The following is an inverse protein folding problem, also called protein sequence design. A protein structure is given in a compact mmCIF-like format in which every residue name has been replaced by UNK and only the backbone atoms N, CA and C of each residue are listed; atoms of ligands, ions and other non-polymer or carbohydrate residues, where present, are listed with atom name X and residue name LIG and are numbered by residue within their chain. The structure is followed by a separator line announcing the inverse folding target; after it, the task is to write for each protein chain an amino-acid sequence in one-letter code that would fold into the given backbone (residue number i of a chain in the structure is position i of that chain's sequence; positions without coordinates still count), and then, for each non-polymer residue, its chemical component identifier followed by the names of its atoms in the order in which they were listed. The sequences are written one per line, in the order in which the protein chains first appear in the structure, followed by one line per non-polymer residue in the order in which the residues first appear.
data_IF_205610182510
#
_entry.id   IF_205610182510
#
_cell.length_a   1.000
_cell.length_b   1.000
_cell.length_c   1.000
_cell.angle_alpha   90.00
_cell.angle_beta   90.00
_cell.angle_gamma   90.00
#
_symmetry.space_group_name_H-M   'P 1'
#
loop_
_entity.id
_entity.type
_entity.pdbx_description
1 polymer ?
#
# COMPACT_ATOMS: atom_id res chain seq x y z
N UNK A 1 -66.23 39.63 30.32
CA UNK A 1 -65.93 38.50 29.05
C UNK A 1 -64.45 39.11 28.63
N UNK A 2 -63.80 37.91 28.83
CA UNK A 2 -62.52 38.37 28.87
C UNK A 2 -62.16 37.74 27.85
N UNK A 3 -60.95 38.49 27.26
CA UNK A 3 -60.18 38.13 25.70
C UNK A 3 -58.87 37.19 26.45
N UNK A 4 -58.62 35.93 26.25
CA UNK A 4 -57.33 35.63 26.12
C UNK A 4 -56.46 35.72 25.23
N UNK A 5 -55.39 36.79 25.05
CA UNK A 5 -54.57 36.75 24.62
C UNK A 5 -53.26 35.29 24.52
N UNK A 6 -53.07 34.28 23.55
CA UNK A 6 -52.45 33.66 23.37
C UNK A 6 -51.14 34.39 22.60
N UNK A 7 -49.95 34.79 23.60
CA UNK A 7 -48.99 35.02 23.42
C UNK A 7 -47.62 33.88 22.90
N UNK A 8 -48.00 34.18 21.36
CA UNK A 8 -46.88 32.71 20.49
C UNK A 8 -45.46 33.54 20.80
N UNK A 9 -44.97 32.43 21.68
CA UNK A 9 -43.28 32.70 21.71
C UNK A 9 -43.08 32.76 20.64
N UNK A 10 -42.12 33.46 19.47
CA UNK A 10 -41.60 33.75 18.40
C UNK A 10 -40.11 34.01 18.84
N UNK A 11 -39.49 32.33 18.84
CA UNK A 11 -37.97 32.65 19.38
C UNK A 11 -37.50 32.68 18.19
N UNK A 12 -37.25 34.07 17.70
CA UNK A 12 -36.35 34.36 16.71
C UNK A 12 -34.67 34.13 17.63
N UNK A 13 -34.66 32.89 16.60
CA UNK A 13 -33.68 32.26 16.46
C UNK A 13 -32.52 33.22 15.95
N UNK A 14 -31.49 33.97 17.12
CA UNK A 14 -30.51 35.06 16.55
C UNK A 14 -29.98 34.51 15.33
N UNK A 15 -29.92 34.55 13.97
CA UNK A 15 -28.60 34.53 13.19
C UNK A 15 -27.52 34.95 13.53
N UNK A 16 -26.55 34.04 13.72
CA UNK A 16 -25.31 34.28 13.96
C UNK A 16 -24.58 33.41 12.88
N UNK A 17 -23.74 34.40 12.25
CA UNK A 17 -23.03 34.06 11.20
C UNK A 17 -21.48 32.96 11.61
N UNK A 18 -21.56 32.35 11.31
CA UNK A 18 -20.49 30.88 11.58
C UNK A 18 -19.34 31.31 10.82
N UNK A 19 -19.55 31.25 9.65
CA UNK A 19 -17.88 31.75 8.80
C UNK A 19 -19.04 32.33 7.44
N UNK A 20 -17.82 32.95 6.39
CA UNK A 20 -17.80 33.46 5.17
C UNK A 20 -17.10 32.43 4.41
N UNK A 21 -17.78 31.75 3.12
CA UNK A 21 -16.84 30.69 2.12
C UNK A 21 -17.72 30.59 1.10
N UNK A 22 -17.49 29.48 0.08
CA UNK A 22 -18.06 29.04 -0.97
C UNK A 22 -19.29 28.08 -0.32
N UNK A 23 -20.70 27.67 -0.60
CA UNK A 23 -21.16 26.55 -1.18
C UNK A 23 -21.47 26.12 -2.72
N UNK A 24 -21.32 25.01 -2.66
CA UNK A 24 -21.13 24.67 -4.10
C UNK A 24 -22.23 23.08 -3.92
N UNK A 25 -22.91 23.20 -5.51
CA UNK A 25 -23.78 22.38 -5.61
C UNK A 25 -24.01 21.28 -6.81
N UNK A 26 -23.65 20.31 -6.72
CA UNK A 26 -23.57 19.09 -7.81
C UNK A 26 -24.34 18.32 -8.06
N UNK A 27 -25.26 19.02 -9.13
CA UNK A 27 -26.10 18.25 -9.44
C UNK A 27 -26.19 16.79 -10.13
N UNK A 28 -26.56 15.35 -9.53
CA UNK A 28 -26.99 13.98 -10.30
C UNK A 28 -26.98 14.02 -11.62
N UNK A 29 -26.13 13.20 -12.40
CA UNK A 29 -25.13 12.55 -12.00
C UNK A 29 -23.80 13.15 -11.75
N UNK A 30 -23.48 14.64 -12.07
CA UNK A 30 -22.39 15.37 -12.46
C UNK A 30 -21.72 15.77 -10.84
N UNK A 31 -21.38 14.53 -9.72
CA UNK A 31 -20.96 14.31 -8.87
C UNK A 31 -19.70 13.91 -8.40
N UNK A 32 -19.18 13.39 -7.10
CA UNK A 32 -18.34 12.39 -7.30
C UNK A 32 -18.80 11.07 -6.69
N UNK A 33 -20.10 11.30 -6.46
CA UNK A 33 -21.10 10.09 -5.58
C UNK A 33 -21.75 9.64 -7.02
N UNK A 34 -22.00 10.74 -7.73
CA UNK A 34 -23.16 10.66 -8.87
C UNK A 34 -24.52 10.94 -7.95
N UNK A 35 -24.89 11.34 -6.82
CA UNK A 35 -25.79 11.97 -6.33
C UNK A 35 -25.83 13.14 -6.39
N UNK A 36 -26.66 14.17 -5.67
CA UNK A 36 -26.82 15.61 -5.16
C UNK A 36 -26.04 15.59 -3.99
N UNK A 37 -24.95 16.24 -4.51
CA UNK A 37 -23.35 17.00 -3.66
C UNK A 37 -23.67 18.41 -3.04
N UNK A 38 -23.60 18.59 -1.96
CA UNK A 38 -22.98 19.93 -1.36
C UNK A 38 -21.72 20.00 -0.75
N UNK A 39 -20.94 20.95 -1.01
CA UNK A 39 -20.04 21.24 -0.76
C UNK A 39 -19.92 22.70 -0.18
N UNK A 40 -19.29 22.74 1.16
CA UNK A 40 -19.04 23.77 2.29
C UNK A 40 -17.81 24.06 2.18
N UNK A 41 -17.28 24.95 1.51
CA UNK A 41 -15.59 25.41 1.73
C UNK A 41 -16.04 26.37 3.07
N UNK A 42 -14.98 26.15 4.12
CA UNK A 42 -14.84 27.56 5.19
C UNK A 42 -13.31 27.85 5.49
N UNK A 43 -13.12 28.60 6.12
CA UNK A 43 -11.72 28.83 6.15
C UNK A 43 -11.01 27.70 7.10
N UNK A 44 -11.17 26.90 7.39
CA UNK A 44 -10.52 25.44 7.63
C UNK A 44 -10.18 25.52 9.58
N UNK A 45 -10.94 26.42 9.90
CA UNK A 45 -10.44 26.40 11.54
C UNK A 45 -10.95 24.70 12.12
N UNK A 46 -10.53 24.34 13.55
CA UNK A 46 -11.38 22.92 13.32
C UNK A 46 -12.51 23.48 14.68
N UNK A 47 -12.72 24.57 14.96
CA UNK A 47 -13.50 25.03 15.95
C UNK A 47 -15.02 25.48 15.01
N UNK A 48 -14.87 26.02 13.64
CA UNK A 48 -15.71 26.99 12.75
C UNK A 48 -16.16 25.53 12.21
N UNK A 49 -15.49 24.21 11.43
CA UNK A 49 -15.98 23.06 10.71
C UNK A 49 -16.23 22.37 11.85
N UNK A 50 -16.22 22.19 13.14
CA UNK A 50 -17.39 21.56 14.33
C UNK A 50 -18.27 21.86 14.39
N UNK A 51 -18.55 23.14 14.44
CA UNK A 51 -20.00 24.28 14.49
C UNK A 51 -20.99 23.83 13.16
N UNK A 52 -19.76 23.96 11.57
CA UNK A 52 -21.04 23.60 10.44
C UNK A 52 -21.38 22.09 10.56
N UNK A 53 -20.30 20.99 10.91
CA UNK A 53 -21.12 19.99 11.08
C UNK A 53 -21.99 19.77 12.58
N UNK A 54 -22.41 20.47 13.11
CA UNK A 54 -23.31 20.66 14.58
C UNK A 54 -24.47 21.14 14.02
N UNK A 55 -24.55 22.18 13.13
CA UNK A 55 -25.41 22.69 12.71
C UNK A 55 -26.16 21.79 11.33
N UNK A 56 -25.37 21.35 10.66
CA UNK A 56 -25.81 20.12 9.70
C UNK A 56 -26.54 19.19 10.39
N UNK A 57 -25.90 18.26 11.47
CA UNK A 57 -26.83 17.86 12.18
C UNK A 57 -28.42 18.00 12.81
N UNK A 58 -28.31 18.97 12.93
CA UNK A 58 -29.29 19.80 13.88
C UNK A 58 -30.74 19.98 12.88
N UNK A 59 -29.76 20.18 11.46
CA UNK A 59 -30.80 20.13 9.88
C UNK A 59 -31.61 18.85 9.69
N UNK A 60 -31.24 17.83 9.99
CA UNK A 60 -31.17 16.29 9.75
C UNK A 60 -30.55 15.59 9.20
N UNK A 61 -28.95 16.29 8.87
CA UNK A 61 -28.11 15.15 8.39
C UNK A 61 -27.54 14.68 9.21
N UNK A 62 -26.55 13.03 8.91
CA UNK A 62 -26.09 12.60 10.04
C UNK A 62 -24.48 12.42 9.29
N UNK A 63 -23.57 12.05 10.25
CA UNK A 63 -22.29 11.66 9.92
C UNK A 63 -22.30 10.70 8.89
N UNK A 64 -21.59 10.75 7.74
CA UNK A 64 -21.25 9.65 7.12
C UNK A 64 -20.03 8.45 7.77
N UNK A 65 -20.63 7.55 7.00
CA UNK A 65 -19.57 6.37 7.24
C UNK A 65 -18.41 6.21 7.05
N UNK A 66 -17.34 5.56 7.46
CA UNK A 66 -16.02 5.03 7.03
C UNK A 66 -16.28 4.94 5.19
N UNK A 67 -15.50 5.64 4.41
CA UNK A 67 -15.81 5.53 2.86
C UNK A 67 -17.11 5.81 2.49
N UNK A 68 -17.90 5.98 3.09
CA UNK A 68 -19.38 6.27 2.51
C UNK A 68 -19.75 6.56 1.12
N UNK A 69 -18.80 7.80 0.86
CA UNK A 69 -18.77 8.37 0.04
C UNK A 69 -17.93 7.80 -1.78
N UNK A 70 -16.65 7.14 -1.23
CA UNK A 70 -16.21 5.76 -2.38
C UNK A 70 -17.03 4.91 -2.50
N UNK A 71 -18.02 4.24 -1.32
CA UNK A 71 -18.89 3.09 -1.57
C UNK A 71 -20.14 3.54 -2.39
N UNK A 72 -20.58 5.00 -2.28
CA UNK A 72 -21.74 5.41 -2.98
C UNK A 72 -21.15 5.65 -4.80
N UNK A 73 -20.20 5.75 -4.79
CA UNK A 73 -19.56 6.46 -6.19
C UNK A 73 -19.33 4.99 -6.70
N UNK A 74 -19.31 4.06 -6.32
CA UNK A 74 -19.06 2.37 -7.02
C UNK A 74 -20.37 2.43 -7.07
N UNK A 75 -21.08 1.97 -6.34
CA UNK A 75 -22.57 1.60 -6.36
C UNK A 75 -23.33 2.30 -7.40
N UNK A 76 -23.32 3.45 -7.95
CA UNK A 76 -23.90 4.12 -9.06
C UNK A 76 -22.93 4.42 -9.96
N UNK A 77 -21.86 3.39 -10.25
CA UNK A 77 -20.61 3.12 -11.53
C UNK A 77 -20.04 3.96 -11.74
N UNK A 78 -19.65 5.17 -10.77
CA UNK A 78 -18.42 6.38 -11.21
C UNK A 78 -17.14 6.12 -11.15
N UNK A 79 -17.23 4.97 -10.03
CA UNK A 79 -15.49 4.37 -9.79
C UNK A 79 -15.73 2.69 -9.91
N UNK A 80 -14.83 2.12 -10.14
CA UNK A 80 -15.04 0.40 -10.12
C UNK A 80 -14.38 0.57 -8.41
N UNK A 81 -13.95 -0.99 -7.96
CA UNK A 81 -13.54 -1.17 -6.96
C UNK A 81 -12.14 -0.97 -6.75
N UNK A 82 -11.24 -0.86 -7.46
CA UNK A 82 -9.91 -1.17 -7.44
C UNK A 82 -9.56 0.82 -7.81
N UNK A 83 -10.42 1.39 -8.11
CA UNK A 83 -10.47 2.72 -8.18
C UNK A 83 -10.60 3.54 -6.95
N UNK A 84 -11.63 2.93 -5.90
CA UNK A 84 -12.05 2.87 -4.58
C UNK A 84 -10.68 3.08 -3.84
N UNK A 85 -10.27 1.70 -3.93
CA UNK A 85 -9.67 1.38 -3.31
C UNK A 85 -7.85 2.45 -3.61
N UNK A 86 -8.07 3.06 -4.51
CA UNK A 86 -6.57 3.70 -4.68
C UNK A 86 -6.96 5.25 -4.09
N UNK A 87 -7.90 5.75 -4.06
CA UNK A 87 -8.30 6.54 -3.37
C UNK A 87 -7.53 6.30 -1.60
N UNK A 88 -8.01 5.87 -1.04
CA UNK A 88 -7.19 5.36 0.21
C UNK A 88 -5.79 5.32 -0.09
N UNK A 89 -5.31 4.33 -0.91
CA UNK A 89 -4.10 4.07 -0.91
C UNK A 89 -3.20 5.80 -1.78
N UNK A 90 -3.97 6.79 -2.34
CA UNK A 90 -3.50 7.87 -2.45
C UNK A 90 -2.89 8.90 -1.08
N UNK A 91 -4.43 8.53 -0.17
CA UNK A 91 -4.08 9.06 1.46
C UNK A 91 -3.58 8.81 2.31
N UNK A 92 -3.24 7.21 2.02
CA UNK A 92 -2.06 6.68 3.06
C UNK A 92 -0.96 6.64 2.31
N UNK A 93 -0.16 7.38 1.38
CA UNK A 93 0.91 7.12 0.48
C UNK A 93 1.75 8.07 1.73
N UNK A 94 2.96 6.86 1.52
CA UNK A 94 3.71 7.49 2.39
C UNK A 94 5.19 8.28 1.46
N UNK A 95 5.48 8.19 0.13
CA UNK A 95 6.21 8.84 -1.05
C UNK A 95 5.19 9.53 -1.89
N UNK A 96 6.26 10.13 -3.00
CA UNK A 96 5.31 10.49 -4.14
C UNK A 96 5.51 9.72 -4.92
N UNK A 97 6.26 8.23 -4.96
CA UNK A 97 5.81 7.69 -5.95
C UNK A 97 4.67 6.91 -6.04
N UNK A 98 4.67 6.56 -4.39
CA UNK A 98 3.33 5.39 -3.98
C UNK A 98 2.24 6.43 -4.45
N UNK A 99 1.98 8.01 -4.15
CA UNK A 99 0.54 8.86 -4.48
C UNK A 99 0.78 9.03 -6.12
N UNK A 100 2.09 8.89 -6.92
CA UNK A 100 1.69 8.98 -8.29
C UNK A 100 1.60 7.71 -8.72
N UNK A 101 1.42 5.96 -8.29
CA UNK A 101 1.03 4.94 -8.43
C UNK A 101 -0.98 5.20 -8.69
N UNK A 102 -0.80 5.15 -7.23
CA UNK A 102 -2.65 5.09 -6.63
C UNK A 102 -3.26 6.29 -7.52
N UNK A 103 -2.93 7.09 -7.88
CA UNK A 103 -3.31 8.22 -9.14
C UNK A 103 -3.69 7.74 -10.00
N UNK A 104 -2.67 6.93 -10.82
CA UNK A 104 -2.66 6.04 -11.94
C UNK A 104 -3.67 5.11 -11.61
N UNK A 105 -3.89 4.15 -10.64
CA UNK A 105 -4.99 3.07 -10.36
C UNK A 105 -6.41 4.20 -10.38
N UNK A 106 -6.32 5.42 -9.13
CA UNK A 106 -7.59 5.85 -9.70
C UNK A 106 -7.91 6.25 -11.42
N UNK A 107 -7.06 6.64 -11.50
CA UNK A 107 -7.36 6.84 -13.53
C UNK A 107 -7.47 5.77 -14.43
N UNK A 108 -7.89 4.75 -13.27
CA UNK A 108 -8.02 3.78 -14.06
C UNK A 108 -7.24 3.01 -14.59
N UNK A 109 -6.13 2.94 -14.55
CA UNK A 109 -4.77 2.14 -15.73
C UNK A 109 -5.21 1.02 -14.97
N UNK A 110 -5.03 0.44 -13.87
CA UNK A 110 -5.13 -1.14 -13.28
C UNK A 110 -6.10 -1.81 -13.79
N UNK A 111 -7.40 -1.30 -13.64
CA UNK A 111 -8.66 -1.24 -14.02
C UNK A 111 -8.89 -1.92 -15.34
N UNK A 112 -8.18 -1.03 -16.52
CA UNK A 112 -8.19 -0.86 -17.74
C UNK A 112 -7.61 -2.23 -18.17
N UNK A 113 -6.53 -3.15 -17.49
CA UNK A 113 -5.31 -3.91 -17.96
C UNK A 113 -6.33 -5.18 -17.60
N UNK A 114 -6.66 -5.10 -15.77
CA UNK A 114 -7.79 -6.34 -15.41
C UNK A 114 -9.00 -6.67 -16.62
N UNK A 115 -9.59 -5.61 -16.71
CA UNK A 115 -10.67 -6.18 -17.85
C UNK A 115 -10.19 -6.35 -19.21
N UNK A 116 -9.03 -5.80 -19.93
CA UNK A 116 -8.45 -6.09 -20.71
C UNK A 116 -8.22 -8.05 -21.03
N UNK A 117 -7.95 -8.13 -19.74
CA UNK A 117 -8.00 -9.99 -19.79
C UNK A 117 -8.84 -10.16 -19.49
N UNK A 118 -9.77 -9.84 -18.51
CA UNK A 118 -11.18 -10.36 -18.42
C UNK A 118 -12.17 -10.70 -19.35
N UNK A 119 -12.23 -9.57 -20.33
CA UNK A 119 -12.77 -9.42 -22.08
C UNK A 119 -12.31 -10.32 -22.55
N UNK A 120 -10.72 -10.75 -23.01
CA UNK A 120 -10.23 -11.92 -23.69
C UNK A 120 -10.61 -13.23 -22.83
N UNK A 121 -10.56 -13.22 -22.04
CA UNK A 121 -11.05 -14.45 -21.10
C UNK A 121 -12.49 -15.12 -21.58
N UNK A 122 -13.58 -14.04 -21.93
CA UNK A 122 -14.72 -14.38 -21.88
C UNK A 122 -14.90 -14.45 -23.26
N UNK A 123 -14.09 -14.28 -23.85
CA UNK A 123 -14.14 -14.30 -25.81
C UNK A 123 -13.74 -15.48 -25.86
N UNK A 124 -12.27 -15.97 -25.17
CA UNK A 124 -11.85 -17.45 -25.68
C UNK A 124 -12.95 -18.47 -25.18
N UNK A 125 -13.78 -17.93 -23.88
CA UNK A 125 -15.02 -19.10 -22.97
C UNK A 125 -16.14 -19.28 -24.04
N UNK A 126 -16.51 -18.13 -24.86
CA UNK A 126 -17.47 -17.87 -26.14
C UNK A 126 -17.28 -18.98 -26.69
N UNK A 127 -16.16 -18.87 -27.51
CA UNK A 127 -15.21 -19.65 -28.69
C UNK A 127 -15.47 -21.38 -28.25
N UNK A 128 -14.89 -21.91 -27.08
CA UNK A 128 -14.72 -23.04 -26.88
C UNK A 128 -15.93 -23.25 -26.57
N UNK A 129 -17.13 -22.57 -25.80
CA UNK A 129 -18.36 -23.21 -25.56
C UNK A 129 -19.00 -23.33 -27.06
N UNK A 130 -18.87 -22.14 -27.83
CA UNK A 130 -19.50 -22.98 -29.14
C UNK A 130 -18.79 -23.98 -30.08
N UNK A 131 -17.37 -24.19 -29.40
CA UNK A 131 -16.81 -25.17 -30.38
C UNK A 131 -17.46 -26.96 -29.77
N UNK A 132 -17.31 -26.75 -28.85
CA UNK A 132 -18.65 -27.67 -27.67
C UNK A 132 -19.86 -28.22 -28.78
N UNK A 133 -20.38 -27.38 -28.65
CA UNK A 133 -21.85 -27.31 -29.06
C UNK A 133 -21.79 -27.91 -30.44
N UNK A 134 -20.89 -27.68 -31.26
CA UNK A 134 -20.84 -27.99 -32.51
C UNK A 134 -19.94 -28.78 -32.75
N UNK A 135 -19.49 -29.48 -31.69
CA UNK A 135 -18.60 -30.79 -32.16
C UNK A 135 -19.23 -31.83 -33.08
N UNK A 136 -20.19 -32.08 -33.33
CA UNK A 136 -20.84 -32.95 -34.57
C UNK A 136 -20.57 -32.24 -35.76
N UNK A 137 -20.18 -31.13 -36.17
CA UNK A 137 -19.52 -30.82 -37.38
C UNK A 137 -17.95 -31.47 -37.44
N UNK A 138 -17.74 -31.65 -39.39
CA UNK A 138 -16.29 -32.35 -39.39
C UNK A 138 -15.14 -31.60 -38.95
N UNK A 139 -15.53 -30.13 -38.23
CA UNK A 139 -14.06 -29.32 -38.07
C UNK A 139 -13.78 -29.54 -36.05
N UNK A 140 -12.43 -30.45 -36.59
CA UNK A 140 -12.19 -30.40 -34.21
C UNK A 140 -11.78 -28.66 -34.84
N UNK A 141 -12.78 -28.09 -33.97
CA UNK A 141 -12.10 -26.64 -33.55
C UNK A 141 -11.57 -26.71 -32.09
N UNK A 142 -11.00 -27.91 -31.38
CA UNK A 142 -10.46 -27.40 -30.13
C UNK A 142 -8.55 -27.84 -30.49
N UNK A 143 -8.29 -28.43 -31.97
CA UNK A 143 -7.43 -28.51 -32.11
C UNK A 143 -6.62 -27.39 -33.31
N UNK A 144 -7.05 -26.93 -33.91
CA UNK A 144 -7.17 -25.66 -34.64
C UNK A 144 -5.67 -24.65 -33.90
N UNK A 145 -5.50 -24.76 -32.42
CA UNK A 145 -4.26 -24.23 -32.62
C UNK A 145 -4.37 -22.89 -31.95
N UNK A 146 -5.66 -22.28 -32.28
CA UNK A 146 -6.04 -20.73 -32.08
C UNK A 146 -6.41 -21.02 -30.25
N UNK A 147 -7.06 -22.17 -29.64
CA UNK A 147 -7.38 -22.03 -28.07
C UNK A 147 -5.70 -21.70 -27.20
N UNK A 148 -5.03 -22.61 -27.79
CA UNK A 148 -3.51 -22.68 -27.32
C UNK A 148 -3.16 -21.18 -26.77
N UNK A 149 -3.06 -21.10 -28.45
CA UNK A 149 -2.23 -19.24 -28.41
C UNK A 149 -2.90 -18.44 -27.81
N UNK A 150 -4.69 -17.99 -27.63
CA UNK A 150 -5.53 -17.43 -27.02
C UNK A 150 -5.36 -17.15 -25.29
N UNK A 151 -5.02 -19.20 -24.61
CA UNK A 151 -4.73 -19.43 -23.68
C UNK A 151 -2.98 -18.89 -23.01
N UNK A 152 -2.18 -18.97 -23.95
CA UNK A 152 -1.01 -18.74 -23.88
C UNK A 152 -0.49 -17.05 -23.87
N UNK A 153 -1.26 -15.94 -24.77
CA UNK A 153 -1.51 -14.36 -24.77
C UNK A 153 -1.93 -14.32 -23.55
N UNK A 154 -3.20 -14.97 -22.97
CA UNK A 154 -3.52 -14.36 -21.77
C UNK A 154 -3.08 -14.58 -20.59
N UNK A 155 -2.45 -15.97 -19.95
CA UNK A 155 -1.22 -15.89 -19.44
C UNK A 155 -0.08 -15.37 -19.31
N UNK A 156 0.35 -14.54 -20.64
CA UNK A 156 1.65 -13.64 -20.85
C UNK A 156 0.94 -12.48 -19.93
N UNK A 157 -0.23 -12.07 -20.36
CA UNK A 157 -0.42 -10.59 -19.82
C UNK A 157 -0.92 -10.80 -18.30
N UNK A 158 -1.79 -11.90 -17.52
CA UNK A 158 -1.59 -12.17 -16.34
C UNK A 158 -0.03 -12.30 -16.06
N UNK A 159 0.69 -12.39 -16.34
CA UNK A 159 2.09 -12.92 -15.77
C UNK A 159 2.69 -11.25 -15.65
N UNK A 160 2.65 -10.44 -17.07
CA UNK A 160 2.97 -8.98 -16.95
C UNK A 160 2.00 -8.23 -15.60
N UNK A 161 1.28 -8.43 -15.36
CA UNK A 161 -0.07 -7.72 -14.80
C UNK A 161 0.53 -8.22 -13.28
N UNK A 162 0.66 -9.18 -12.93
CA UNK A 162 1.23 -9.90 -11.70
C UNK A 162 2.58 -9.02 -11.60
N UNK A 163 3.48 -9.02 -12.31
CA UNK A 163 4.86 -8.82 -12.00
C UNK A 163 4.61 -7.02 -11.30
N UNK A 164 4.29 -6.36 -12.55
CA UNK A 164 3.53 -4.67 -12.07
C UNK A 164 2.95 -4.78 -10.94
N UNK A 165 1.43 -5.52 -10.61
CA UNK A 165 1.11 -5.16 -9.43
C UNK A 165 1.92 -5.73 -7.96
N UNK A 166 2.76 -6.62 -8.04
CA UNK A 166 3.64 -7.14 -7.49
C UNK A 166 5.01 -5.53 -6.92
N UNK A 167 5.24 -5.13 -8.02
CA UNK A 167 5.86 -4.05 -7.40
C UNK A 167 5.01 -2.40 -7.27
N UNK A 168 4.27 -2.60 -7.58
CA UNK A 168 3.34 -1.07 -6.96
C UNK A 168 2.75 -1.65 -5.60
N UNK A 169 2.39 -2.97 -5.38
CA UNK A 169 2.16 -3.92 -4.31
C UNK A 169 3.49 -3.02 -2.65
N UNK A 170 4.67 -3.05 -3.12
CA UNK A 170 5.95 -3.08 -2.49
C UNK A 170 5.95 -1.71 -2.58
N UNK A 171 5.73 -0.55 -3.30
CA UNK A 171 5.56 0.95 -3.19
C UNK A 171 4.49 1.42 -2.21
N UNK A 172 3.56 0.78 -2.38
CA UNK A 172 2.43 1.36 -1.32
C UNK A 172 2.93 0.49 -0.07
N UNK A 173 3.31 -0.53 0.14
CA UNK A 173 3.38 -1.25 1.65
C UNK A 173 4.70 -0.07 1.93
N UNK A 174 5.82 0.13 1.62
CA UNK A 174 7.09 0.45 1.59
C UNK A 174 7.87 -0.33 2.16
N UNK A 175 8.99 0.07 3.18
CA UNK A 175 9.89 -0.67 3.98
C UNK A 175 9.87 -0.66 5.27
N UNK A 176 9.45 -1.55 6.15
CA UNK A 176 9.42 -1.30 7.70
C UNK A 176 10.91 -1.74 7.70
N UNK A 177 12.28 -0.76 8.26
CA UNK A 177 13.20 -0.83 9.07
C UNK A 177 13.52 -0.52 10.44
N UNK A 178 14.21 -1.50 11.15
CA UNK A 178 14.80 -1.42 12.30
C UNK A 178 16.10 -1.15 12.46
N UNK A 179 16.60 0.10 13.00
CA UNK A 179 17.80 0.18 13.58
C UNK A 179 18.14 0.06 14.49
N UNK A 180 19.56 -0.83 14.64
CA UNK A 180 19.88 -1.32 15.70
C UNK A 180 21.49 -1.09 15.98
N UNK A 181 22.40 -1.02 17.07
CA UNK A 181 23.68 -0.57 16.89
C UNK A 181 23.77 0.08 18.48
N UNK A 182 25.25 -0.05 18.58
CA UNK A 182 25.85 0.44 19.74
C UNK A 182 25.69 1.94 20.10
N UNK A 183 25.50 2.47 21.71
CA UNK A 183 25.40 3.84 21.70
C UNK A 183 26.85 4.84 20.84
N UNK A 184 26.36 5.18 20.78
CA UNK A 184 27.10 6.68 19.59
C UNK A 184 27.59 5.98 18.29
N UNK A 185 27.23 4.79 17.84
CA UNK A 185 27.14 4.07 16.38
C UNK A 185 27.07 5.05 15.42
N UNK A 186 25.71 6.24 15.53
CA UNK A 186 24.98 7.38 14.67
C UNK A 186 23.70 7.05 14.44
N UNK A 187 22.39 6.28 15.25
CA UNK A 187 21.82 6.07 14.77
C UNK A 187 20.80 7.07 14.73
N UNK A 188 21.20 8.00 15.01
CA UNK A 188 19.92 8.89 15.51
C UNK A 188 20.76 10.11 14.73
N UNK A 189 21.29 10.26 13.99
CA UNK A 189 22.52 10.77 12.67
C UNK A 189 21.72 9.96 11.42
N UNK A 190 21.74 8.56 11.42
CA UNK A 190 21.23 8.18 10.50
C UNK A 190 19.72 8.51 9.70
N UNK A 191 18.87 8.98 10.97
CA UNK A 191 17.61 9.28 10.88
C UNK A 191 17.45 10.73 10.78
N UNK A 192 18.31 11.58 11.16
CA UNK A 192 18.16 12.68 10.98
C UNK A 192 18.73 13.19 9.48
N UNK A 193 19.49 12.40 9.12
CA UNK A 193 20.25 12.74 7.83
C UNK A 193 19.12 11.44 6.71
N UNK A 194 17.98 11.04 6.95
CA UNK A 194 16.47 10.46 6.17
C UNK A 194 15.80 11.58 6.31
N UNK A 195 15.35 11.85 7.33
CA UNK A 195 14.56 13.05 7.62
C UNK A 195 14.93 14.27 7.14
N UNK A 196 15.77 14.93 7.44
CA UNK A 196 16.46 16.17 7.32
C UNK A 196 16.84 16.56 5.49
N UNK A 197 16.30 15.41 4.62
CA UNK A 197 16.21 15.83 2.95
C UNK A 197 15.08 16.70 3.24
N UNK A 198 14.95 17.64 2.33
CA UNK A 198 13.61 18.76 2.17
C UNK A 198 12.38 18.15 1.11
N UNK A 199 12.34 16.13 1.67
CA UNK A 199 11.44 15.39 1.13
C UNK A 199 10.51 14.52 2.19
N UNK A 200 10.82 14.96 3.68
CA UNK A 200 10.61 14.42 4.68
C UNK A 200 8.85 14.43 4.70
N UNK A 201 8.01 13.27 4.41
CA UNK A 201 6.50 13.49 4.39
C UNK A 201 6.49 13.02 5.89
N UNK A 202 6.21 14.24 6.88
CA UNK A 202 6.13 13.42 8.17
C UNK A 202 4.13 13.47 7.89
N UNK A 203 4.21 12.12 8.11
CA UNK A 203 2.15 11.93 8.46
C UNK A 203 1.85 11.48 9.31
N UNK A 204 1.36 12.14 9.86
CA UNK A 204 0.70 12.01 11.64
C UNK A 204 -0.65 11.07 10.89
N UNK A 205 -0.45 10.16 10.62
CA UNK A 205 -1.69 9.28 10.66
C UNK A 205 -2.43 9.21 11.43
N UNK A 206 -3.42 9.63 11.99
CA UNK A 206 -3.80 9.58 13.08
C UNK A 206 -4.91 8.40 13.62
N UNK A 207 -4.56 7.50 14.45
CA UNK A 207 -4.91 6.45 15.04
C UNK A 207 -3.71 5.20 15.38
N UNK A 208 -2.23 5.83 14.58
CA UNK A 208 -0.89 4.49 15.25
C UNK A 208 -0.29 4.88 16.59
N UNK A 209 -0.81 6.12 17.36
CA UNK A 209 0.26 6.73 18.09
C UNK A 209 0.13 5.94 19.50
N UNK A 210 0.22 4.60 20.03
CA UNK A 210 -0.39 4.48 21.07
C UNK A 210 1.43 3.51 21.96
N UNK A 211 1.83 2.68 20.90
CA UNK A 211 2.45 1.75 21.44
C UNK A 211 4.26 1.71 21.06
N UNK A 212 4.31 2.70 19.82
CA UNK A 212 6.09 2.62 19.29
C UNK A 212 5.88 4.15 18.49
N UNK A 213 7.60 4.26 19.00
CA UNK A 213 7.61 5.84 18.07
C UNK A 213 8.08 5.45 16.68
N UNK A 214 7.41 5.64 15.74
CA UNK A 214 7.54 4.87 14.77
C UNK A 214 7.73 6.47 13.44
N UNK A 215 8.54 6.63 12.79
CA UNK A 215 8.36 7.38 11.86
C UNK A 215 8.50 7.33 10.21
N UNK A 216 7.72 7.66 9.59
CA UNK A 216 7.91 7.38 8.03
C UNK A 216 8.42 8.30 7.00
N UNK A 217 9.52 8.18 6.69
CA UNK A 217 10.16 9.11 5.39
C UNK A 217 10.07 8.55 4.12
N UNK A 218 9.74 9.64 3.24
CA UNK A 218 10.44 9.46 1.94
C UNK A 218 11.55 9.45 1.36
N UNK A 219 12.24 8.01 1.11
CA UNK A 219 13.52 7.88 0.86
C UNK A 219 13.74 7.89 -0.59
N UNK A 220 13.85 9.18 -1.50
CA UNK A 220 13.46 9.13 -2.83
C UNK A 220 12.48 8.04 -3.60
N UNK A 221 11.52 8.89 -3.17
CA UNK A 221 10.35 7.77 -3.72
C UNK A 221 10.19 5.92 -3.04
N UNK A 222 10.49 5.56 -2.06
CA UNK A 222 10.34 4.59 -1.07
C UNK A 222 9.65 5.01 0.66
N UNK A 223 9.11 4.67 0.20
CA UNK A 223 8.52 5.04 2.14
C UNK A 223 9.02 3.96 2.83
N UNK A 224 9.98 4.76 3.75
CA UNK A 224 10.39 3.60 4.69
C UNK A 224 10.19 4.34 6.11
N UNK A 225 9.01 3.23 6.72
CA UNK A 225 8.63 3.56 8.32
C UNK A 225 10.30 2.70 8.89
N UNK A 226 10.33 3.50 9.86
CA UNK A 226 11.38 3.04 10.94
C UNK A 226 11.59 3.37 12.36
N UNK A 227 11.25 2.20 12.80
CA UNK A 227 11.06 2.10 14.47
C UNK A 227 11.92 2.43 15.17
N UNK A 228 12.18 4.18 16.27
CA UNK A 228 12.81 4.03 16.45
C UNK A 228 13.04 3.09 17.87
N UNK A 229 14.70 2.57 17.77
CA UNK A 229 14.53 1.98 19.36
C UNK A 229 15.18 3.11 20.90
N UNK A 230 15.96 4.12 20.05
CA UNK A 230 16.85 5.08 20.43
C UNK A 230 16.09 6.21 21.95
N UNK A 231 14.49 6.38 21.61
CA UNK A 231 13.63 6.90 22.30
C UNK A 231 13.75 7.03 23.64
N UNK A 232 14.26 5.91 23.94
CA UNK A 232 14.45 5.55 25.51
C UNK A 232 15.79 6.35 26.61
N UNK A 233 15.87 7.33 26.37
CA UNK A 233 16.72 8.41 27.45
C UNK A 233 16.59 8.37 28.70
N UNK A 234 16.98 7.42 29.50
CA UNK A 234 16.71 7.31 30.83
C UNK A 234 17.70 6.24 31.56
N UNK A 235 18.52 6.42 31.66
CA UNK A 235 19.58 5.39 32.26
C UNK A 235 20.52 4.48 31.44
N UNK A 236 21.76 4.13 31.70
CA UNK A 236 22.53 3.39 30.64
C UNK A 236 22.60 2.27 30.90
N UNK A 237 22.55 1.15 32.25
CA UNK A 237 22.65 0.05 32.10
C UNK A 237 21.65 -0.99 32.41
N UNK A 238 20.19 -0.80 32.95
CA UNK A 238 18.74 -1.34 32.73
C UNK A 238 17.79 -1.25 31.76
N UNK A 239 18.38 0.13 30.79
CA UNK A 239 17.35 0.49 30.04
C UNK A 239 17.79 -0.25 28.70
N UNK A 240 19.32 -0.17 28.28
CA UNK A 240 19.70 -0.55 26.81
C UNK A 240 19.28 -2.30 26.91
N UNK A 241 18.61 -3.00 27.69
CA UNK A 241 18.40 -4.24 27.59
C UNK A 241 17.06 -4.19 26.86
N UNK A 242 16.33 -3.57 28.02
CA UNK A 242 15.08 -3.39 27.35
C UNK A 242 14.75 -3.04 26.42
N UNK A 243 15.44 -1.84 25.53
CA UNK A 243 15.87 -0.83 24.30
C UNK A 243 15.93 -1.94 23.43
N UNK A 244 16.68 -3.08 23.43
CA UNK A 244 17.06 -3.74 22.93
C UNK A 244 15.95 -4.86 22.39
N UNK A 245 15.12 -5.51 23.81
CA UNK A 245 14.61 -6.43 23.50
C UNK A 245 13.27 -5.57 22.79
N UNK A 246 12.84 -4.69 23.00
CA UNK A 246 11.78 -3.94 22.16
C UNK A 246 12.13 -4.13 20.68
N UNK A 247 13.40 -3.39 20.62
CA UNK A 247 13.51 -3.61 19.48
C UNK A 247 13.70 -4.48 18.37
N UNK A 248 14.04 -5.77 18.72
CA UNK A 248 13.37 -7.30 18.44
C UNK A 248 12.13 -7.74 18.47
N UNK A 249 11.63 -7.05 18.99
CA UNK A 249 9.99 -7.63 19.21
C UNK A 249 9.38 -6.48 18.05
N UNK A 250 9.95 -5.55 17.91
CA UNK A 250 9.80 -4.56 16.36
C UNK A 250 10.32 -5.26 15.41
N UNK A 251 11.42 -6.21 15.22
CA UNK A 251 11.92 -6.70 14.26
C UNK A 251 11.27 -7.45 13.89
N UNK A 252 10.49 -8.47 14.72
CA UNK A 252 10.13 -10.00 13.70
C UNK A 252 8.82 -9.31 13.10
N UNK A 253 8.44 -8.01 13.28
CA UNK A 253 7.51 -7.36 12.27
C UNK A 253 7.88 -6.44 11.07
N UNK A 254 9.42 -6.21 10.98
CA UNK A 254 10.37 -5.22 10.29
C UNK A 254 10.50 -6.28 9.19
N UNK A 255 10.60 -5.33 7.96
CA UNK A 255 11.17 -6.34 6.36
C UNK A 255 13.03 -6.29 6.47
N UNK A 256 13.45 -5.57 7.23
CA UNK A 256 14.57 -5.07 7.51
C UNK A 256 15.05 -4.72 8.28
N UNK A 257 16.73 -5.42 8.90
CA UNK A 257 17.14 -4.81 10.39
C UNK A 257 18.39 -4.01 9.78
N UNK A 258 18.95 -2.64 9.83
CA UNK A 258 20.28 -2.64 9.59
C UNK A 258 20.79 -1.94 11.27
N UNK A 259 22.04 -3.09 11.29
CA UNK A 259 22.78 -3.09 11.85
C UNK A 259 24.02 -1.96 12.26
N UNK A 260 23.62 -0.80 12.86
CA UNK A 260 25.45 0.04 12.49
C UNK A 260 26.10 -0.22 13.85
N UNK A 261 27.76 0.17 13.23
CA UNK A 261 28.51 0.16 14.43
C UNK A 261 29.92 1.19 14.15
N UNK A 262 30.64 1.53 14.73
CA UNK A 262 31.41 2.65 14.45
C UNK A 262 33.35 2.07 14.16
N UNK A 263 33.30 1.96 12.81
CA UNK A 263 34.08 1.42 12.01
C UNK A 263 35.67 1.38 12.63
N UNK A 264 35.75 3.04 13.60
CA UNK A 264 37.05 3.18 13.95
C UNK A 264 37.60 2.41 15.38
N UNK A 265 36.48 2.32 16.01
CA UNK A 265 36.12 0.91 17.66
C UNK A 265 35.93 0.21 17.33
N UNK A 266 34.99 -0.36 16.77
CA UNK A 266 34.15 -1.44 16.46
C UNK A 266 34.45 -2.85 15.40
N UNK A 267 33.92 -3.36 15.11
CA UNK A 267 34.01 -4.67 14.00
C UNK A 267 32.87 -4.96 13.94
N UNK A 268 32.44 -5.76 12.96
CA UNK A 268 31.36 -6.02 12.37
C UNK A 268 31.27 -7.94 13.13
N UNK A 269 32.35 -7.94 13.38
CA UNK A 269 32.15 -9.50 14.56
C UNK A 269 31.38 -8.68 15.82
N UNK A 270 31.71 -7.78 16.42
CA UNK A 270 31.01 -7.32 17.64
C UNK A 270 29.51 -6.81 17.57
N UNK A 271 29.57 -6.42 15.92
CA UNK A 271 27.88 -5.94 15.94
C UNK A 271 27.10 -7.27 15.44
N UNK A 272 27.86 -8.60 15.24
CA UNK A 272 27.27 -9.51 14.99
C UNK A 272 26.84 -10.48 16.03
N UNK A 273 27.70 -10.38 17.28
CA UNK A 273 27.49 -10.81 19.02
C UNK A 273 26.56 -10.45 19.27
N UNK A 274 26.38 -8.91 18.84
CA UNK A 274 24.97 -8.20 20.03
C UNK A 274 24.25 -8.46 19.14
N UNK A 275 23.62 -9.04 18.09
CA UNK A 275 22.12 -9.88 17.11
C UNK A 275 22.53 -11.06 17.88
N UNK A 276 23.45 -11.87 17.86
CA UNK A 276 23.34 -13.26 18.01
C UNK A 276 23.02 -13.61 19.76
N UNK A 277 23.32 -12.57 20.71
CA UNK A 277 22.65 -12.42 22.05
C UNK A 277 21.30 -12.52 21.85
N UNK A 278 20.90 -11.94 20.89
CA UNK A 278 18.72 -12.04 21.12
C UNK A 278 18.27 -12.88 19.60
N UNK A 279 18.97 -13.25 18.79
CA UNK A 279 18.89 -14.38 17.79
C UNK A 279 18.14 -15.46 18.16
N UNK A 280 18.53 -16.03 19.44
CA UNK A 280 17.77 -17.64 20.19
C UNK A 280 16.01 -17.15 20.13
N UNK A 281 15.44 -16.49 19.72
CA UNK A 281 13.83 -16.06 19.79
C UNK A 281 13.14 -15.43 18.43
N UNK A 282 14.18 -15.65 17.32
CA UNK A 282 13.69 -15.08 16.06
C UNK A 282 13.51 -16.02 15.34
N UNK A 283 12.53 -16.41 14.62
CA UNK A 283 12.09 -18.14 13.58
C UNK A 283 12.11 -17.59 12.61
N UNK A 284 12.08 -16.53 12.04
CA UNK A 284 12.14 -15.71 10.82
C UNK A 284 13.83 -15.24 10.23
N UNK A 285 14.60 -15.86 9.17
CA UNK A 285 15.31 -15.44 8.98
C UNK A 285 15.23 -13.92 8.29
N UNK A 286 15.58 -12.67 9.02
CA UNK A 286 15.57 -11.29 9.41
C UNK A 286 16.70 -11.38 8.30
N UNK A 287 16.22 -10.47 7.02
CA UNK A 287 17.74 -10.22 6.07
C UNK A 287 18.04 -8.61 6.89
N UNK A 288 19.83 -8.84 7.32
CA UNK A 288 20.34 -7.89 7.62
C UNK A 288 21.66 -7.47 6.87
N UNK A 289 21.62 -6.07 7.11
CA UNK A 289 22.80 -5.18 6.56
C UNK A 289 23.30 -4.68 7.81
N UNK A 290 24.83 -4.72 7.60
CA UNK A 290 25.51 -4.06 8.32
C UNK A 290 25.95 -2.67 7.90
N UNK A 291 26.07 -1.64 9.03
CA UNK A 291 26.61 -0.09 8.28
C UNK A 291 27.45 0.30 9.47
N UNK A 292 29.07 -0.02 8.65
CA UNK A 292 30.17 0.43 9.56
C UNK A 292 30.00 2.33 9.39
N UNK A 293 29.82 2.76 9.93
CA UNK A 293 29.63 4.28 10.29
C UNK A 293 31.17 4.98 10.35
N UNK A 294 31.27 6.44 10.31
CA UNK A 294 32.59 6.83 10.42
C UNK A 294 33.78 6.60 9.85
N UNK A 295 33.74 6.26 8.89
CA UNK A 295 35.21 5.58 8.24
C UNK A 295 35.60 7.03 7.65
N UNK A 296 35.65 7.78 7.94
CA UNK A 296 36.06 9.07 8.24
C UNK A 296 37.37 9.03 9.07
N UNK A 297 36.59 8.72 10.14
CA UNK A 297 37.89 8.08 11.37
C UNK A 297 38.73 7.22 10.72
N UNK A 298 38.45 6.13 10.53
CA UNK A 298 39.46 4.66 10.20
C UNK A 298 39.76 4.98 8.66
N UNK A 299 39.59 5.88 8.14
CA UNK A 299 40.43 5.57 6.74
C UNK A 299 39.99 3.94 5.72
N UNK A 300 38.87 3.63 5.92
CA UNK A 300 38.29 3.02 5.43
C UNK A 300 37.35 3.46 4.17
N UNK A 301 36.58 2.40 3.27
CA UNK A 301 36.22 2.51 1.94
C UNK A 301 34.84 2.56 1.97
N UNK A 302 34.22 3.76 1.33
CA UNK A 302 32.88 4.02 1.36
C UNK A 302 32.25 3.23 0.46
N UNK A 303 30.60 2.72 0.36
CA UNK A 303 30.20 2.14 0.09
C UNK A 303 30.35 0.24 0.35
N UNK A 304 29.86 -0.28 -0.53
CA UNK A 304 29.76 -1.99 0.04
C UNK A 304 30.94 -2.30 0.17
N UNK A 305 31.36 -3.14 1.30
CA UNK A 305 32.70 -4.03 1.40
C UNK A 305 31.70 -5.78 1.59
N UNK A 306 33.10 -6.24 0.63
CA UNK A 306 33.33 -7.43 0.39
C UNK A 306 33.82 -8.25 2.15
N UNK A 307 32.83 -9.04 2.93
CA UNK A 307 32.39 -9.58 3.65
C UNK A 307 33.42 -10.23 3.68
N UNK A 308 33.98 -11.42 3.12
CA UNK A 308 35.04 -11.78 3.15
C UNK A 308 35.22 -13.20 3.71
N UNK A 309 34.91 -12.98 5.15
CA UNK A 309 34.69 -14.32 6.77
C UNK A 309 33.37 -14.18 7.00
N UNK A 310 31.94 -13.59 6.68
CA UNK A 310 30.95 -13.37 6.81
C UNK A 310 30.03 -13.88 5.61
N UNK A 311 30.20 -14.43 4.67
CA UNK A 311 29.71 -15.00 3.73
C UNK A 311 28.04 -14.70 3.46
N UNK A 312 27.54 -14.32 4.00
CA UNK A 312 26.05 -14.00 3.81
C UNK A 312 25.39 -12.71 4.51
N UNK A 313 25.88 -11.80 4.60
CA UNK A 313 25.84 -10.36 5.31
C UNK A 313 26.39 -9.04 4.15
N UNK A 314 25.88 -8.41 4.00
CA UNK A 314 26.16 -7.29 3.14
C UNK A 314 26.41 -5.34 4.20
N UNK A 315 27.70 -5.34 4.30
CA UNK A 315 28.07 -4.33 4.76
C UNK A 315 28.54 -3.10 3.92
N UNK A 316 27.88 -2.05 4.47
CA UNK A 316 28.22 -0.46 3.72
C UNK A 316 28.71 0.16 4.48
N UNK A 317 30.01 0.87 4.07
CA UNK A 317 31.15 2.01 4.94
C UNK A 317 30.03 3.26 4.64
N UNK A 318 29.67 4.07 5.54
CA UNK A 318 29.42 5.35 5.82
C UNK A 318 29.94 6.27 6.52
N UNK A 319 30.13 7.83 5.98
CA UNK A 319 30.49 8.92 7.01
C UNK A 319 29.06 9.62 7.04
N UNK A 320 28.50 9.85 8.09
CA UNK A 320 27.17 10.63 8.17
C UNK A 320 27.78 11.85 8.43
N UNK A 321 28.74 12.44 8.86
CA UNK A 321 29.80 13.77 8.98
C UNK A 321 29.89 14.29 7.56
N UNK A 322 30.34 13.42 6.64
CA UNK A 322 31.02 13.71 5.56
C UNK A 322 30.07 13.28 3.95
N UNK A 323 28.82 12.90 4.56
CA UNK A 323 27.80 12.27 3.46
C UNK A 323 28.33 10.98 2.65
N UNK A 324 29.57 10.72 2.59
CA UNK A 324 29.68 9.30 1.84
C UNK A 324 28.93 7.85 2.28
N UNK A 325 28.91 7.20 1.41
CA UNK A 325 28.52 5.51 1.45
C UNK A 325 27.10 6.20 1.82
N UNK A 326 26.72 6.90 1.32
CA UNK A 326 25.01 7.00 2.10
C UNK A 326 24.18 6.97 0.53
N UNK A 327 24.57 7.45 -0.51
CA UNK A 327 23.83 7.24 -1.66
C UNK A 327 24.33 5.39 -2.00
N UNK A 328 24.84 4.49 -2.06
CA UNK A 328 25.32 3.10 -1.99
C UNK A 328 23.86 2.71 -0.78
N UNK A 329 24.05 3.50 0.00
CA UNK A 329 23.27 2.70 0.92
C UNK A 329 21.82 2.96 0.61
N UNK A 330 21.42 4.09 0.37
CA UNK A 330 19.91 4.23 -0.29
C UNK A 330 19.47 3.09 -1.06
N UNK A 331 20.52 3.21 -2.51
CA UNK A 331 19.75 2.32 -3.42
C UNK A 331 19.93 0.69 -2.97
N UNK A 332 21.06 0.49 -1.98
CA UNK A 332 20.75 -0.92 -1.51
C UNK A 332 19.59 -1.28 -0.48
N UNK A 333 18.89 -0.07 -0.03
CA UNK A 333 17.56 -0.38 0.79
C UNK A 333 16.32 -0.30 -0.39
N UNK A 334 16.71 0.45 -1.22
CA UNK A 334 15.54 0.21 -2.84
C UNK A 334 15.61 -1.06 -3.38
N UNK A 335 16.49 -1.24 -3.46
CA UNK A 335 16.91 -3.17 -4.12
C UNK A 335 16.53 -3.87 -3.32
N UNK A 336 16.71 -3.95 -1.83
CA UNK A 336 15.59 -4.56 -0.89
C UNK A 336 14.26 -4.90 -1.15
N UNK A 337 13.57 -3.64 -1.30
CA UNK A 337 12.34 -3.24 -1.09
C UNK A 337 11.85 -3.93 -2.47
N UNK A 338 12.76 -4.10 -3.56
CA UNK A 338 12.28 -4.55 -4.90
C UNK A 338 11.57 -3.49 -5.81
N UNK A 339 12.68 -2.23 -5.31
CA UNK A 339 12.36 -1.21 -6.25
C UNK A 339 13.12 -1.01 -7.94
N UNK A 340 13.23 -0.84 -8.60
CA UNK A 340 13.84 -0.91 -9.99
C UNK A 340 13.47 0.60 -10.39
N UNK A 341 14.53 0.67 -11.44
CA UNK A 341 14.53 2.28 -11.83
C UNK A 341 13.59 2.81 -12.64
N UNK A 342 11.96 1.75 -12.63
CA UNK A 342 11.21 2.27 -13.50
C UNK A 342 10.28 2.37 -12.53
N UNK A 343 9.55 3.30 -12.40
CA UNK A 343 8.27 3.51 -11.73
C UNK A 343 7.27 2.38 -12.34
N UNK A 344 6.73 2.17 -11.20
CA UNK A 344 5.11 1.09 -11.62
C UNK A 344 4.23 1.77 -12.39
N UNK A 345 3.56 1.14 -13.03
CA UNK A 345 2.34 1.94 -14.17
C UNK A 345 0.86 2.27 -12.93
N UNK A 346 0.85 1.29 -12.23
CA UNK A 346 -0.33 1.14 -11.18
C UNK A 346 -0.13 0.89 -9.48
N UNK A 347 -0.42 1.02 -8.41
CA UNK A 347 -0.87 0.34 -7.36
C UNK A 347 -1.80 -0.52 -7.38
N UNK A 348 -0.90 -2.04 -6.67
CA UNK A 348 -2.08 -3.01 -6.26
C UNK A 348 -1.97 -3.36 -4.77
N UNK A 349 -3.15 -4.34 -4.31
CA UNK A 349 -3.36 -4.69 -2.93
C UNK A 349 -2.93 -5.84 -3.08
N UNK A 350 -2.57 -6.71 -1.68
CA UNK A 350 -2.31 -8.43 -2.02
C UNK A 350 -3.51 -8.54 -2.63
N UNK A 351 -5.40 -8.51 -1.86
CA UNK A 351 -6.39 -8.81 -2.86
C UNK A 351 -6.27 -9.21 -4.07
N UNK A 352 -5.79 -8.28 -4.71
CA UNK A 352 -5.41 -8.21 -6.20
C UNK A 352 -4.54 -9.38 -6.59
N UNK A 353 -3.45 -9.10 -5.95
CA UNK A 353 -2.16 -10.20 -6.43
C UNK A 353 -2.78 -11.56 -6.38
N UNK A 354 -3.76 -11.84 -5.29
CA UNK A 354 -4.15 -13.35 -4.81
C UNK A 354 -5.25 -13.57 -6.47
N UNK A 355 -5.85 -12.49 -6.43
CA UNK A 355 -7.20 -12.85 -7.37
C UNK A 355 -6.48 -13.12 -9.10
N UNK A 356 -5.01 -12.32 -9.25
CA UNK A 356 -4.36 -12.31 -10.16
C UNK A 356 -3.84 -14.20 -10.13
N UNK A 357 -3.41 -13.90 -9.01
CA UNK A 357 -2.33 -15.64 -8.96
C UNK A 357 -3.50 -16.76 -9.17
N UNK A 358 -5.05 -16.58 -9.01
CA UNK A 358 -5.80 -17.39 -8.55
C UNK A 358 -6.21 -17.69 -10.01
N UNK A 359 -6.56 -16.29 -10.97
CA UNK A 359 -6.81 -16.31 -12.05
C UNK A 359 -6.05 -16.89 -13.58
N UNK A 360 -4.63 -16.59 -13.08
CA UNK A 360 -3.16 -17.83 -13.94
C UNK A 360 -3.36 -18.90 -13.18
N UNK A 361 -3.63 -19.43 -12.33
CA UNK A 361 -4.27 -20.88 -12.37
C UNK A 361 -4.92 -21.26 -13.19
N UNK A 362 -6.12 -21.17 -13.01
CA UNK A 362 -7.24 -21.29 -13.73
C UNK A 362 -6.83 -21.42 -15.35
N UNK A 363 -6.40 -20.28 -16.04
CA UNK A 363 -5.58 -20.31 -17.17
C UNK A 363 -4.33 -21.77 -17.34
N UNK A 364 -3.96 -21.73 -16.12
CA UNK A 364 -2.56 -22.62 -16.47
C UNK A 364 -3.72 -23.82 -16.61
N UNK A 365 -4.38 -24.19 -15.79
CA UNK A 365 -5.14 -25.78 -15.93
C UNK A 365 -6.07 -26.33 -17.01
N UNK A 366 -6.71 -24.50 -17.65
CA UNK A 366 -7.07 -24.86 -19.00
C UNK A 366 -5.93 -25.26 -19.77
N UNK A 367 -4.94 -24.61 -19.77
CA UNK A 367 -3.96 -24.91 -20.52
C UNK A 367 -3.64 -26.61 -20.87
N UNK A 368 -3.26 -27.16 -19.59
CA UNK A 368 -2.99 -28.52 -19.07
C UNK A 368 -4.20 -29.63 -19.57
N UNK A 369 -5.22 -28.94 -19.60
CA UNK A 369 -6.57 -29.83 -20.12
C UNK A 369 -6.52 -29.99 -21.47
N UNK A 370 -6.21 -28.82 -22.40
CA UNK A 370 -6.23 -28.70 -23.81
C UNK A 370 -5.00 -29.24 -24.10
N UNK A 371 -3.64 -29.55 -23.54
CA UNK A 371 -2.64 -30.57 -24.09
C UNK A 371 -3.28 -31.70 -23.65
N UNK A 372 -3.45 -32.19 -22.99
CA UNK A 372 -4.31 -33.78 -22.49
C UNK A 372 -5.18 -34.22 -23.31
N UNK A 373 -5.71 -33.11 -23.78
CA UNK A 373 -6.68 -33.93 -25.23
C UNK A 373 -8.36 -34.17 -24.22
N UNK A 374 -8.36 -33.24 -22.81
CA UNK A 374 -9.46 -33.52 -22.12
C UNK A 374 -10.56 -32.54 -22.36
N UNK A 375 -11.79 -32.76 -22.22
CA UNK A 375 -13.11 -32.34 -22.39
C UNK A 375 -13.16 -30.94 -22.59
N UNK A 376 -13.70 -30.34 -23.59
CA UNK A 376 -13.87 -28.67 -23.50
C UNK A 376 -14.58 -28.31 -22.88
N UNK A 377 -15.65 -28.61 -21.94
CA UNK A 377 -16.10 -28.48 -20.62
C UNK A 377 -15.66 -28.26 -19.53
N UNK A 378 -14.52 -28.56 -19.54
CA UNK A 378 -13.65 -28.68 -18.09
C UNK A 378 -12.96 -27.34 -18.43
N UNK A 379 -12.09 -26.96 -19.30
CA UNK A 379 -11.53 -25.74 -20.25
C UNK A 379 -12.85 -24.56 -19.85
N UNK A 380 -13.45 -24.48 -20.47
CA UNK A 380 -14.80 -23.92 -20.41
C UNK A 380 -15.12 -23.16 -19.05
N UNK A 381 -15.20 -24.59 -17.56
CA UNK A 381 -15.48 -24.20 -16.75
C UNK A 381 -14.17 -23.14 -16.08
N UNK A 382 -12.61 -23.91 -16.49
CA UNK A 382 -11.38 -23.05 -15.89
C UNK A 382 -11.74 -21.63 -16.57
N UNK A 383 -12.07 -21.40 -17.96
CA UNK A 383 -12.18 -19.92 -18.45
C UNK A 383 -12.95 -18.98 -17.18
N UNK A 384 -14.53 -19.76 -17.03
CA UNK A 384 -15.01 -19.06 -16.11
C UNK A 384 -14.60 -18.57 -14.57
N UNK A 385 -13.94 -19.68 -14.43
CA UNK A 385 -13.31 -19.16 -12.79
C UNK A 385 -12.31 -18.01 -13.16
N UNK A 386 -11.36 -18.33 -13.84
CA UNK A 386 -10.41 -17.37 -14.31
C UNK A 386 -10.97 -16.02 -14.38
N UNK A 387 -11.76 -16.13 -15.04
CA UNK A 387 -12.72 -14.81 -15.51
C UNK A 387 -13.20 -13.98 -14.23
N UNK A 388 -14.08 -14.86 -13.04
CA UNK A 388 -14.67 -14.35 -11.82
C UNK A 388 -13.46 -13.84 -10.88
N UNK A 389 -12.20 -14.97 -11.06
CA UNK A 389 -10.78 -14.18 -10.27
C UNK A 389 -10.61 -12.13 -10.66
N UNK A 390 -10.69 -12.66 -11.80
CA UNK A 390 -10.17 -10.99 -12.67
C UNK A 390 -11.17 -10.47 -12.11
N UNK A 391 -12.58 -10.40 -12.30
CA UNK A 391 -13.86 -9.33 -11.72
C UNK A 391 -14.18 -9.41 -10.68
N UNK A 392 -13.46 -10.13 -9.66
CA UNK A 392 -13.68 -9.93 -8.31
C UNK A 392 -12.34 -8.21 -8.04
N UNK A 393 -11.55 -8.01 -8.85
CA UNK A 393 -10.74 -6.92 -8.58
C UNK A 393 -11.21 -5.64 -9.01
N UNK A 394 -12.31 -5.56 -10.02
CA UNK A 394 -12.97 -4.32 -10.23
C UNK A 394 -14.44 -4.26 -9.67
N UNK A 395 -14.57 -5.29 -8.73
CA UNK A 395 -16.26 -5.61 -7.75
C UNK A 395 -16.82 -5.85 -8.82
N UNK A 396 -17.35 -6.32 -9.81
CA UNK A 396 -18.19 -6.76 -10.93
C UNK A 396 -19.08 -7.89 -10.10
N UNK A 397 -18.11 -8.86 -9.59
CA UNK A 397 -18.72 -9.83 -9.02
C UNK A 397 -18.13 -9.93 -7.21
N UNK A 398 -18.56 -8.43 -6.45
CA UNK A 398 -18.39 -8.99 -5.14
C UNK A 398 -19.83 -9.16 -4.18
N UNK A 399 -19.40 -9.74 -2.51
CA UNK A 399 -20.17 -9.57 -2.05
C UNK A 399 -20.25 -8.26 -1.19
N UNK A 400 -21.27 -8.44 -0.38
CA UNK A 400 -21.57 -7.49 0.62
C UNK A 400 -20.81 -7.22 1.99
N UNK A 401 -20.81 -8.78 2.21
CA UNK A 401 -19.30 -8.86 3.59
C UNK A 401 -18.23 -8.07 2.47
N UNK A 402 -17.55 -8.66 1.47
CA UNK A 402 -15.98 -8.27 0.95
C UNK A 402 -16.22 -6.78 1.07
N UNK A 403 -16.98 -5.79 0.29
CA UNK A 403 -17.59 -4.40 0.31
C UNK A 403 -17.56 -3.54 1.73
N UNK A 404 -18.13 -4.35 2.38
CA UNK A 404 -18.16 -3.88 4.00
C UNK A 404 -16.74 -4.00 4.41
N UNK A 405 -16.17 -4.91 4.44
CA UNK A 405 -14.53 -4.91 5.37
C UNK A 405 -13.54 -3.69 4.44
N UNK A 406 -13.46 -3.52 2.66
CA UNK A 406 -12.65 -2.81 2.02
C UNK A 406 -13.52 -1.19 2.92
N UNK A 407 -14.61 -0.87 2.95
CA UNK A 407 -14.94 0.52 2.84
C UNK A 407 -14.93 0.71 4.33
N UNK A 408 -14.95 -0.11 5.74
CA UNK A 408 -14.99 0.28 6.83
C UNK A 408 -13.07 0.63 6.97
N UNK A 409 -12.44 0.71 5.98
CA UNK A 409 -11.03 0.48 6.24
C UNK A 409 -10.53 1.88 5.98
N UNK A 410 -11.40 2.62 5.50
CA UNK A 410 -11.23 3.85 4.56
C UNK A 410 -11.06 5.04 6.14
N UNK A 411 -11.23 6.40 5.72
CA UNK A 411 -10.83 7.47 6.80
C UNK A 411 -13.00 7.66 6.39
N UNK A 412 -13.29 8.57 7.92
CA UNK A 412 -14.61 9.06 7.63
C UNK A 412 -15.06 10.12 7.06
N UNK A 413 -15.95 10.63 6.17
CA UNK A 413 -16.10 11.50 5.27
C UNK A 413 -15.27 11.24 3.64
N UNK A 414 -14.73 9.92 3.17
CA UNK A 414 -14.78 9.88 2.00
C UNK A 414 -15.43 8.57 1.47
#
# INVERSE_FOLDING_TARGET
SSAHSQSGANSQLKEETIDTGLALFFANPNSFTGEDVVEIQAHGSPVTLKRLIRESLQLGARLAEPGEFSQRAFLNGRIDLAQAEAIADLIASGSESAARAATKSLEGAFSKIVNGIANRTVELRKYVEAAIDFAEEEIDFLSDGKIESALKEIQIDISNCLEEGRRGQKLLDGLSLVILGAPNAGKSSLLNHFSGSDRAIVTDIAGTTRDTLSETIDLDGLAVTITDTAGLNANPDAVEELGIKRALDSATKADHLLVMFDANTDSAKSALELIGKYQSGLEQQLSITLVANKIDLSGDLEGHWDSGKYDSLTIYGTSLKEGKGLNQLTQHLKDIAGLTDSEPAFSARTRHIHALESAQQHIDTGLELLLSDQAGELIAEELKLGHTQLQSITGVFSTDDLLGEIFSSFCVGK
#
